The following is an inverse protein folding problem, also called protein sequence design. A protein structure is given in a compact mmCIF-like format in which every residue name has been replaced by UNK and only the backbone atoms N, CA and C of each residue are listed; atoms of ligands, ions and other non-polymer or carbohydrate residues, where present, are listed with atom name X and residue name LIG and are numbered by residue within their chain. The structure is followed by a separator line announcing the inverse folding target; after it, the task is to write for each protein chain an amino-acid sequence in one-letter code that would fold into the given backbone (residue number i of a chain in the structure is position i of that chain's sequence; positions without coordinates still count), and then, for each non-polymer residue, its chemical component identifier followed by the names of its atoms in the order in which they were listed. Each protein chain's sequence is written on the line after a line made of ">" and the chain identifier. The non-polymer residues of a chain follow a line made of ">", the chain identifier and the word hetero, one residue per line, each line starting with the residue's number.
data_IF_652853184817
#
_entry.id   IF_652853184817
#
_cell.length_a   1.000
_cell.length_b   1.000
_cell.length_c   1.000
_cell.angle_alpha   90.00
_cell.angle_beta   90.00
_cell.angle_gamma   90.00
#
_symmetry.space_group_name_H-M   'P 1'
#
loop_
_entity.id
_entity.type
_entity.pdbx_description
1 polymer ?
#
# COMPACT_ATOMS: atom_id res chain seq x y z
N UNK A 1 62.69 -17.50 -0.35
CA UNK A 1 62.50 -15.92 0.30
C UNK A 1 61.13 -15.79 1.00
N UNK A 2 60.56 -15.64 1.95
CA UNK A 2 61.34 -14.66 3.09
C UNK A 2 61.08 -15.54 4.18
N UNK A 3 62.03 -15.31 5.45
CA UNK A 3 61.81 -16.08 6.30
C UNK A 3 61.15 -15.17 7.54
N UNK A 4 60.78 -15.60 8.37
CA UNK A 4 61.01 -15.09 9.82
C UNK A 4 60.70 -15.69 11.23
N UNK A 5 61.28 -16.88 11.81
CA UNK A 5 61.44 -17.12 13.03
C UNK A 5 60.12 -16.85 13.77
N UNK A 6 59.71 -17.88 14.39
CA UNK A 6 58.50 -18.35 15.35
C UNK A 6 59.42 -18.54 16.64
N UNK A 7 59.85 -17.44 17.66
CA UNK A 7 60.73 -17.24 18.29
C UNK A 7 60.43 -17.46 19.42
N UNK A 8 60.98 -18.44 20.39
CA UNK A 8 60.46 -18.69 22.14
C UNK A 8 60.69 -17.65 22.70
N UNK A 9 59.68 -17.15 24.00
CA UNK A 9 59.78 -16.72 25.12
C UNK A 9 59.51 -17.77 25.96
N UNK A 10 60.49 -18.25 26.53
CA UNK A 10 61.40 -18.08 27.72
C UNK A 10 60.50 -18.44 29.10
N UNK A 11 60.44 -19.27 29.98
CA UNK A 11 60.32 -19.10 30.76
C UNK A 11 61.44 -19.10 31.82
N UNK A 12 61.31 -17.88 32.36
CA UNK A 12 62.25 -17.68 33.57
C UNK A 12 61.34 -16.40 34.69
N UNK A 13 61.01 -17.11 35.69
CA UNK A 13 60.41 -16.17 36.59
C UNK A 13 60.53 -17.44 38.21
N UNK A 14 61.89 -17.65 38.26
CA UNK A 14 62.18 -17.87 40.21
C UNK A 14 62.49 -15.89 40.46
N UNK A 15 61.39 -16.51 41.15
CA UNK A 15 61.63 -15.98 42.76
C UNK A 15 61.80 -13.96 43.06
N UNK A 16 61.09 -12.97 43.50
CA UNK A 16 61.77 -11.71 44.07
C UNK A 16 60.64 -10.43 43.96
N UNK A 17 59.35 -10.41 43.52
CA UNK A 17 58.87 -9.52 43.47
C UNK A 17 57.31 -9.37 43.60
N UNK A 18 56.59 -10.91 43.91
CA UNK A 18 55.19 -11.39 43.90
C UNK A 18 54.50 -9.95 44.22
N UNK A 19 54.57 -8.99 45.04
CA UNK A 19 53.56 -7.81 45.03
C UNK A 19 53.60 -7.03 44.23
N UNK A 20 54.35 -6.67 43.13
CA UNK A 20 54.81 -6.24 42.17
C UNK A 20 53.78 -6.93 40.76
N UNK A 21 54.13 -7.78 40.33
CA UNK A 21 53.60 -8.73 39.55
C UNK A 21 52.15 -8.95 39.47
N UNK A 22 51.24 -8.94 40.72
CA UNK A 22 49.72 -8.89 41.42
C UNK A 22 49.14 -7.69 41.09
N UNK A 23 49.97 -6.56 41.17
CA UNK A 23 49.49 -5.18 41.28
C UNK A 23 49.43 -5.11 39.67
N UNK A 24 50.21 -5.21 38.98
CA UNK A 24 50.63 -5.44 37.35
C UNK A 24 49.31 -6.03 37.07
N UNK A 25 49.34 -7.26 37.07
CA UNK A 25 48.29 -7.64 36.48
C UNK A 25 46.81 -7.55 36.80
N UNK A 26 46.54 -6.92 38.14
CA UNK A 26 45.22 -6.63 38.67
C UNK A 26 45.00 -4.95 37.66
N UNK A 27 45.97 -4.35 37.60
CA UNK A 27 46.26 -2.90 36.90
C UNK A 27 45.55 -3.60 35.45
N UNK A 28 46.00 -4.45 34.49
CA UNK A 28 46.39 -4.77 33.50
C UNK A 28 44.77 -5.35 33.17
N UNK A 29 44.11 -6.09 34.35
CA UNK A 29 42.83 -6.84 33.42
C UNK A 29 41.76 -5.68 33.95
N UNK A 30 41.56 -4.57 35.01
CA UNK A 30 41.10 -3.42 34.87
C UNK A 30 41.29 -2.66 33.67
N UNK A 31 42.92 -2.15 33.62
CA UNK A 31 42.17 -1.30 32.41
C UNK A 31 41.55 -2.46 30.86
N UNK A 32 41.80 -3.78 30.75
CA UNK A 32 41.28 -4.75 29.57
C UNK A 32 39.67 -4.26 29.59
N UNK A 33 39.13 -4.29 31.13
CA UNK A 33 37.67 -3.94 31.59
C UNK A 33 37.29 -3.09 30.62
N UNK A 34 38.10 -1.55 30.69
CA UNK A 34 37.48 -0.19 30.41
C UNK A 34 37.70 -0.32 28.89
N UNK A 35 38.39 -1.20 28.03
CA UNK A 35 38.07 -1.50 26.76
C UNK A 35 37.75 -2.28 26.13
N UNK A 36 36.90 -3.08 27.05
CA UNK A 36 35.72 -4.46 26.69
C UNK A 36 36.39 -5.67 26.09
N UNK A 37 38.03 -5.51 26.54
CA UNK A 37 38.62 -7.17 26.32
C UNK A 37 38.43 -8.01 26.99
N UNK A 38 37.53 -8.37 27.74
CA UNK A 38 37.24 -9.26 28.49
C UNK A 38 37.82 -10.29 28.46
N UNK A 39 38.20 -11.01 27.31
CA UNK A 39 39.55 -12.00 27.58
C UNK A 39 40.11 -12.14 27.96
N UNK A 40 41.29 -10.95 27.76
CA UNK A 40 42.14 -10.18 28.25
C UNK A 40 42.45 -10.07 29.66
N UNK A 41 41.34 -9.31 29.98
CA UNK A 41 40.51 -9.13 31.66
C UNK A 41 40.58 -10.20 32.12
N UNK A 42 39.86 -11.38 31.49
CA UNK A 42 40.45 -12.80 32.42
C UNK A 42 41.70 -13.48 32.46
N UNK A 43 42.43 -13.47 31.49
CA UNK A 43 43.62 -14.16 31.62
C UNK A 43 44.60 -13.00 33.05
N UNK A 44 43.96 -11.74 32.86
CA UNK A 44 45.14 -10.69 33.47
C UNK A 44 44.51 -11.01 35.01
N UNK A 45 43.53 -11.24 35.18
CA UNK A 45 42.93 -11.46 36.70
C UNK A 45 43.44 -13.00 37.12
N UNK A 46 43.44 -13.92 36.07
CA UNK A 46 43.72 -15.27 36.90
C UNK A 46 45.33 -15.17 36.44
N UNK A 47 45.96 -14.61 36.09
CA UNK A 47 47.83 -14.09 36.42
C UNK A 47 47.66 -13.32 37.61
N UNK A 48 47.25 -12.71 37.73
CA UNK A 48 46.77 -12.00 39.04
C UNK A 48 46.78 -13.12 40.56
N UNK A 49 45.54 -13.80 40.87
CA UNK A 49 45.32 -15.11 40.99
C UNK A 49 46.28 -15.94 41.48
N UNK A 50 47.24 -16.58 40.50
CA UNK A 50 48.85 -17.04 40.33
C UNK A 50 49.56 -16.92 40.91
N UNK A 51 49.35 -15.33 41.72
CA UNK A 51 50.67 -14.45 42.82
C UNK A 51 49.89 -14.54 43.86
N UNK A 52 48.39 -14.61 43.97
CA UNK A 52 48.00 -14.60 45.07
C UNK A 52 46.39 -15.36 45.18
N UNK A 53 46.72 -16.40 45.70
CA UNK A 53 45.21 -17.91 45.03
C UNK A 53 44.30 -17.44 45.82
N UNK A 54 44.36 -16.42 47.09
CA UNK A 54 43.12 -16.18 47.82
C UNK A 54 42.35 -14.81 47.79
N UNK A 55 43.07 -13.67 46.82
CA UNK A 55 42.82 -12.71 46.90
C UNK A 55 41.08 -12.85 46.40
N UNK A 56 40.56 -11.84 47.26
CA UNK A 56 39.13 -11.74 47.05
C UNK A 56 38.54 -11.11 45.30
N UNK A 57 39.27 -9.83 45.55
CA UNK A 57 38.90 -8.87 44.77
C UNK A 57 39.63 -9.41 43.27
N UNK A 58 40.32 -10.17 43.03
CA UNK A 58 40.89 -10.65 41.52
C UNK A 58 39.75 -11.76 41.48
N UNK A 59 39.37 -12.58 42.44
CA UNK A 59 38.51 -13.56 42.53
C UNK A 59 36.92 -13.25 41.66
N UNK A 60 36.35 -12.10 42.77
CA UNK A 60 35.03 -11.75 42.07
C UNK A 60 35.63 -10.88 40.43
N UNK A 61 36.43 -10.21 40.37
CA UNK A 61 36.89 -9.76 39.31
C UNK A 61 36.57 -10.54 38.23
N UNK A 62 37.45 -12.04 38.20
CA UNK A 62 37.42 -12.71 37.23
C UNK A 62 36.22 -13.53 36.91
N UNK A 63 35.64 -13.79 38.43
CA UNK A 63 34.35 -14.36 37.97
C UNK A 63 33.21 -13.34 37.40
N UNK A 64 32.76 -12.12 37.43
CA UNK A 64 32.02 -11.04 37.03
C UNK A 64 32.75 -11.43 35.45
N UNK A 65 34.15 -10.65 35.01
CA UNK A 65 33.90 -10.94 33.67
C UNK A 65 33.58 -12.19 32.78
N UNK A 66 33.90 -13.37 33.25
CA UNK A 66 33.46 -14.68 32.71
C UNK A 66 32.04 -14.76 32.34
N UNK A 67 31.00 -14.21 33.49
CA UNK A 67 29.92 -14.22 33.68
C UNK A 67 29.22 -13.23 32.35
N UNK A 68 30.04 -11.93 32.11
CA UNK A 68 29.97 -10.92 31.12
C UNK A 68 30.02 -11.34 29.38
N UNK A 69 30.92 -11.96 29.60
CA UNK A 69 31.24 -13.30 28.19
C UNK A 69 30.15 -14.36 28.50
N UNK A 70 29.58 -15.02 28.92
CA UNK A 70 28.80 -15.51 28.64
C UNK A 70 27.10 -14.85 28.39
N UNK A 71 27.11 -14.01 29.05
CA UNK A 71 25.88 -13.17 28.94
C UNK A 71 26.19 -12.80 27.30
N UNK A 72 27.24 -12.02 26.73
CA UNK A 72 27.58 -11.39 25.31
C UNK A 72 27.26 -12.96 24.41
N UNK A 73 27.98 -14.09 24.88
CA UNK A 73 27.69 -15.01 23.90
C UNK A 73 25.83 -15.94 23.88
N UNK A 74 25.04 -15.47 24.81
CA UNK A 74 23.94 -15.85 24.73
C UNK A 74 23.41 -14.76 23.97
N UNK A 75 23.38 -13.69 24.21
CA UNK A 75 23.15 -12.60 23.18
C UNK A 75 23.19 -13.20 21.67
N UNK A 76 24.76 -12.81 21.55
CA UNK A 76 25.07 -13.62 20.12
C UNK A 76 24.34 -15.10 19.52
N UNK A 77 23.75 -15.67 20.29
CA UNK A 77 23.37 -17.08 20.12
C UNK A 77 21.93 -16.60 20.16
N UNK A 78 21.17 -15.56 20.15
CA UNK A 78 20.18 -15.21 19.75
C UNK A 78 18.72 -15.66 21.23
N UNK A 79 19.72 -16.01 22.02
CA UNK A 79 18.65 -16.34 23.68
C UNK A 79 18.92 -15.28 24.44
N UNK A 80 17.82 -14.54 23.89
CA UNK A 80 17.57 -12.94 24.44
C UNK A 80 17.53 -12.50 25.98
N UNK A 81 16.15 -13.82 26.36
CA UNK A 81 15.79 -14.31 28.27
C UNK A 81 16.97 -14.20 29.38
N UNK A 82 18.07 -14.97 28.42
CA UNK A 82 19.09 -15.69 29.17
C UNK A 82 20.28 -14.58 29.10
N UNK A 83 20.55 -13.94 28.32
CA UNK A 83 21.09 -12.96 28.00
C UNK A 83 20.72 -11.87 29.04
N UNK A 84 19.71 -11.25 28.98
CA UNK A 84 18.86 -10.16 29.93
C UNK A 84 19.43 -10.46 31.30
N UNK A 85 18.99 -12.20 31.54
CA UNK A 85 19.47 -13.02 32.89
C UNK A 85 20.79 -12.78 33.19
N UNK A 86 21.95 -13.74 32.79
CA UNK A 86 23.10 -13.08 32.84
C UNK A 86 23.69 -11.51 33.14
N UNK A 87 23.43 -10.78 31.89
CA UNK A 87 23.79 -9.11 32.19
C UNK A 87 23.26 -8.62 33.82
N UNK A 88 22.11 -9.07 33.96
CA UNK A 88 21.81 -8.74 35.23
C UNK A 88 22.35 -9.11 36.32
N UNK A 89 22.68 -10.40 36.28
CA UNK A 89 23.71 -10.81 37.72
C UNK A 89 25.28 -9.95 37.49
N UNK A 90 25.50 -10.38 36.57
CA UNK A 90 26.84 -9.27 36.18
C UNK A 90 26.95 -7.66 36.67
N UNK A 91 25.52 -6.95 36.62
CA UNK A 91 25.15 -5.58 37.01
C UNK A 91 25.25 -5.92 38.64
N UNK A 92 24.67 -6.74 39.26
CA UNK A 92 24.00 -6.99 40.63
C UNK A 92 25.46 -7.69 41.64
N UNK A 93 26.25 -7.87 40.56
CA UNK A 93 27.60 -8.59 41.60
C UNK A 93 28.12 -7.59 42.46
N UNK A 94 27.94 -8.22 44.02
CA UNK A 94 28.83 -7.55 44.98
C UNK A 94 30.17 -7.60 44.76
N UNK A 95 30.77 -6.10 45.44
CA UNK A 95 31.90 -6.35 45.42
C UNK A 95 32.81 -6.56 44.05
N UNK A 96 32.06 -6.01 42.43
CA UNK A 96 32.76 -6.32 41.70
C UNK A 96 33.15 -4.75 40.97
N UNK A 97 33.53 -4.98 39.75
CA UNK A 97 33.61 -3.97 38.92
C UNK A 97 32.82 -2.65 38.49
N UNK A 98 32.53 -1.58 39.23
CA UNK A 98 31.26 -0.71 38.67
C UNK A 98 31.58 -0.53 37.23
N UNK A 99 32.53 -1.03 36.31
CA UNK A 99 32.51 -0.52 34.57
C UNK A 99 31.78 -1.64 34.21
N UNK A 100 31.68 -2.90 35.01
CA UNK A 100 31.61 -4.44 33.81
C UNK A 100 30.23 -4.32 34.66
N UNK A 101 29.41 -3.54 35.67
CA UNK A 101 27.87 -3.46 36.18
C UNK A 101 27.45 -2.34 35.12
N UNK A 102 28.26 -1.53 34.61
CA UNK A 102 27.50 0.09 34.30
C UNK A 102 27.31 -0.76 32.56
N UNK A 103 28.65 -1.39 32.29
CA UNK A 103 28.36 -2.11 30.88
C UNK A 103 27.55 -3.09 30.67
N UNK A 104 26.89 -3.97 31.85
CA UNK A 104 26.64 -4.82 31.64
C UNK A 104 24.60 -4.29 32.28
N UNK A 105 24.39 -3.02 32.68
CA UNK A 105 23.13 -2.71 32.69
C UNK A 105 23.31 -1.97 31.11
N UNK A 106 23.86 -1.40 30.52
CA UNK A 106 23.61 -0.35 29.45
C UNK A 106 23.46 -2.18 28.05
N UNK A 107 24.11 -2.83 28.12
CA UNK A 107 24.03 -4.06 27.44
C UNK A 107 22.05 -4.36 27.54
N UNK A 108 22.14 -5.21 28.99
CA UNK A 108 20.71 -5.60 29.50
C UNK A 108 19.39 -4.59 29.04
N UNK A 109 19.96 -3.16 29.56
CA UNK A 109 18.03 -2.17 28.62
C UNK A 109 18.33 -2.19 27.20
N UNK A 110 19.00 -2.13 26.56
CA UNK A 110 19.46 -2.15 25.26
C UNK A 110 18.57 -3.27 24.84
N UNK A 111 18.71 -4.42 25.18
CA UNK A 111 18.24 -6.03 24.74
C UNK A 111 16.06 -5.86 25.55
N UNK A 112 16.47 -5.41 26.77
CA UNK A 112 14.81 -5.15 26.86
C UNK A 112 14.06 -4.27 26.29
N UNK A 113 14.52 -3.07 25.74
CA UNK A 113 13.65 -2.05 24.68
C UNK A 113 13.97 -2.51 23.32
N UNK A 114 14.86 -3.67 22.59
CA UNK A 114 14.64 -3.98 21.34
C UNK A 114 13.72 -5.26 21.58
N UNK A 115 13.85 -5.85 22.66
CA UNK A 115 12.72 -6.76 22.41
C UNK A 115 11.25 -6.62 22.82
N UNK A 116 10.99 -5.18 23.45
CA UNK A 116 9.73 -4.76 23.96
C UNK A 116 9.23 -3.88 22.35
N UNK A 117 10.78 -3.25 21.92
CA UNK A 117 9.94 -3.13 19.71
C UNK A 117 9.47 -4.22 19.47
N UNK A 118 10.10 -4.74 19.30
CA UNK A 118 9.82 -6.22 18.36
C UNK A 118 8.13 -6.44 18.73
N UNK A 119 8.39 -6.75 20.30
CA UNK A 119 6.81 -7.28 20.55
C UNK A 119 5.51 -6.24 20.07
N UNK A 120 5.87 -4.83 19.90
CA UNK A 120 5.00 -4.26 19.71
C UNK A 120 4.71 -4.21 18.05
N UNK A 121 5.76 -4.16 17.38
CA UNK A 121 5.34 -4.78 15.94
C UNK A 121 5.08 -5.86 15.80
N UNK A 122 5.45 -6.61 16.30
CA UNK A 122 4.36 -8.26 16.18
C UNK A 122 3.24 -8.20 16.47
N UNK A 123 2.55 -7.38 17.70
CA UNK A 123 0.85 -6.60 17.75
C UNK A 123 0.65 -6.03 16.47
N UNK A 124 1.36 -5.13 16.18
CA UNK A 124 0.49 -4.35 14.75
C UNK A 124 0.56 -5.18 13.96
N UNK A 125 1.51 -5.80 13.70
CA UNK A 125 1.45 -7.17 12.34
C UNK A 125 0.27 -7.96 12.47
N UNK A 126 -0.53 -8.30 13.37
CA UNK A 126 -1.65 -8.89 13.86
C UNK A 126 -2.83 -8.33 13.78
N UNK A 127 -2.75 -7.10 14.63
CA UNK A 127 -3.61 -6.15 14.12
C UNK A 127 -3.84 -5.94 12.64
N UNK A 128 -3.00 -5.23 11.99
CA UNK A 128 -3.25 -5.22 10.60
C UNK A 128 -3.91 -6.99 9.74
N UNK A 129 -3.00 -7.46 10.04
CA UNK A 129 -4.12 -8.85 9.38
C UNK A 129 -5.32 -9.04 10.30
N UNK A 130 -5.85 -8.72 11.03
CA UNK A 130 -7.24 -9.23 11.34
C UNK A 130 -7.79 -7.82 10.69
N UNK A 131 -7.73 -6.66 10.60
CA UNK A 131 -8.18 -5.22 9.87
C UNK A 131 -8.08 -6.08 8.15
N UNK A 132 -7.19 -6.68 7.79
CA UNK A 132 -7.12 -7.26 6.52
C UNK A 132 -8.45 -7.70 6.62
N UNK A 133 -8.75 -9.14 7.22
CA UNK A 133 -9.76 -9.90 7.11
C UNK A 133 -11.25 -9.66 7.31
N UNK A 134 -11.12 -8.04 8.13
CA UNK A 134 -12.41 -7.70 8.14
C UNK A 134 -12.57 -6.80 7.08
N UNK A 135 -12.18 -6.54 6.08
CA UNK A 135 -11.75 -5.76 4.94
C UNK A 135 -11.84 -4.52 4.83
N UNK A 136 -11.42 -3.95 5.76
CA UNK A 136 -10.68 -2.68 6.18
C UNK A 136 -9.36 -2.36 6.03
N UNK A 137 -9.14 -2.70 4.82
CA UNK A 137 -7.97 -2.61 4.08
C UNK A 137 -7.07 -1.52 4.06
N UNK A 138 -7.69 -0.19 4.32
CA UNK A 138 -6.66 1.13 4.42
C UNK A 138 -5.94 1.17 5.69
N UNK A 139 -7.15 1.05 6.88
CA UNK A 139 -6.53 0.82 7.99
C UNK A 139 -5.26 0.00 8.39
N UNK A 140 -5.27 -1.20 7.69
CA UNK A 140 -4.31 -2.38 7.80
C UNK A 140 -3.26 -1.86 6.99
N UNK A 141 -3.12 -1.33 5.42
CA UNK A 141 -2.02 -0.52 4.91
C UNK A 141 -1.32 0.36 5.61
N UNK A 142 -2.14 1.51 6.63
CA UNK A 142 -1.75 2.47 7.48
C UNK A 142 -0.62 2.06 8.64
N UNK A 143 -1.12 0.49 8.73
CA UNK A 143 -0.43 0.13 10.25
C UNK A 143 0.84 -0.71 9.38
N UNK A 144 1.06 -1.17 8.15
CA UNK A 144 1.98 -1.87 7.70
C UNK A 144 3.18 -0.79 7.10
N UNK A 145 2.73 0.09 6.27
CA UNK A 145 3.33 1.11 5.93
C UNK A 145 4.10 1.83 6.77
N UNK A 146 3.52 1.86 8.53
CA UNK A 146 4.66 2.45 8.90
C UNK A 146 5.39 1.61 9.83
N UNK A 147 5.12 0.46 9.79
CA UNK A 147 6.21 -1.09 10.24
C UNK A 147 7.69 -0.14 9.48
N UNK A 148 7.15 -0.56 8.01
CA UNK A 148 7.93 -0.61 7.07
C UNK A 148 9.46 0.62 7.41
N UNK A 149 8.61 1.38 7.13
CA UNK A 149 9.41 2.73 7.41
C UNK A 149 9.97 2.84 8.59
N UNK A 150 9.42 2.48 10.11
CA UNK A 150 9.66 2.17 11.07
C UNK A 150 11.19 1.31 11.16
N UNK A 151 10.77 0.16 10.25
CA UNK A 151 11.86 -1.15 10.43
C UNK A 151 12.90 -1.23 8.88
N UNK A 152 12.85 -0.48 7.98
CA UNK A 152 13.29 -0.87 6.48
C UNK A 152 15.04 -1.01 6.37
N UNK A 153 15.44 -0.03 7.51
CA UNK A 153 17.13 0.34 7.22
C UNK A 153 17.86 -0.96 8.46
N UNK A 154 16.57 -1.00 9.59
CA UNK A 154 17.29 -1.53 10.84
C UNK A 154 17.27 -3.30 10.97
N UNK A 155 18.44 -3.55 10.92
CA UNK A 155 18.68 -4.91 10.39
C UNK A 155 18.40 -5.88 11.79
N UNK A 156 18.09 -5.30 12.83
CA UNK A 156 17.44 -5.78 13.90
C UNK A 156 16.03 -6.32 13.90
N UNK A 157 15.13 -5.76 12.96
CA UNK A 157 13.89 -6.13 12.84
C UNK A 157 13.80 -6.33 11.58
N UNK A 158 14.19 -6.57 10.40
CA UNK A 158 14.31 -7.47 9.57
C UNK A 158 13.50 -8.33 9.10
N UNK A 159 13.03 -9.57 9.86
CA UNK A 159 11.83 -10.45 9.86
C UNK A 159 10.47 -9.55 9.92
N UNK A 160 10.07 -8.41 10.83
CA UNK A 160 9.31 -7.97 10.84
C UNK A 160 8.96 -6.75 9.53
N UNK A 161 10.32 -6.61 9.48
CA UNK A 161 10.08 -5.59 8.15
C UNK A 161 9.52 -6.37 6.62
N UNK A 162 10.09 -7.68 6.46
CA UNK A 162 9.56 -9.02 5.46
C UNK A 162 7.94 -8.62 5.65
N UNK A 163 7.57 -9.17 6.75
CA UNK A 163 6.47 -9.82 7.02
C UNK A 163 5.31 -8.47 6.62
N UNK A 164 5.55 -7.33 6.91
CA UNK A 164 4.85 -6.12 6.96
C UNK A 164 4.73 -5.60 5.59
N UNK A 165 6.13 -5.47 5.05
CA UNK A 165 6.03 -5.86 3.18
C UNK A 165 5.53 -6.87 2.16
N UNK A 166 4.81 -7.96 3.07
CA UNK A 166 4.50 -9.18 2.37
C UNK A 166 2.78 -9.08 2.36
N UNK A 167 2.36 -8.61 3.55
CA UNK A 167 1.32 -7.50 4.33
C UNK A 167 0.92 -7.13 3.33
N UNK A 168 1.13 -5.89 3.03
CA UNK A 168 1.08 -4.91 2.73
C UNK A 168 1.53 -5.20 0.99
N UNK A 169 1.87 -5.92 0.55
CA UNK A 169 1.81 -6.34 -1.16
C UNK A 169 0.29 -7.39 -1.33
N UNK A 170 0.12 -7.71 -0.17
CA UNK A 170 -1.31 -8.40 -0.15
C UNK A 170 -2.59 -7.83 0.07
N UNK A 171 -2.47 -6.88 0.79
CA UNK A 171 -3.07 -5.80 0.89
C UNK A 171 -3.61 -5.08 0.03
N UNK A 172 -2.68 -4.37 -1.22
CA UNK A 172 -2.91 -3.64 -2.38
C UNK A 172 -3.61 -4.31 -3.10
N UNK A 173 -2.76 -6.14 -3.28
CA UNK A 173 -3.63 -6.60 -4.17
C UNK A 173 -5.32 -6.64 -3.95
N UNK A 174 -5.29 -6.77 -2.93
CA UNK A 174 -7.12 -7.21 -2.05
C UNK A 174 -7.56 -5.09 -2.85
N UNK A 175 -6.90 -4.22 -2.48
CA UNK A 175 -7.92 -3.05 -2.71
C UNK A 175 -7.73 -2.82 -4.20
N UNK A 176 -7.17 -3.59 -5.12
CA UNK A 176 -6.97 -3.28 -6.73
C UNK A 176 -8.41 -4.25 -7.25
N UNK A 177 -8.35 -5.36 -6.62
CA UNK A 177 -9.95 -6.27 -6.63
C UNK A 177 -10.92 -5.91 -6.23
N UNK A 178 -10.99 -5.16 -5.04
CA UNK A 178 -12.04 -4.26 -4.55
C UNK A 178 -12.23 -3.27 -5.59
N UNK A 179 -11.67 -2.61 -6.05
CA UNK A 179 -11.78 -1.12 -7.01
C UNK A 179 -12.50 -1.84 -8.18
N UNK A 180 -11.55 -3.13 -8.98
CA UNK A 180 -12.36 -3.87 -10.29
C UNK A 180 -14.08 -4.29 -9.82
N UNK A 181 -14.39 -4.51 -8.82
CA UNK A 181 -15.52 -5.44 -8.39
C UNK A 181 -16.64 -4.12 -8.32
N UNK A 182 -15.82 -2.71 -7.94
CA UNK A 182 -17.02 -2.02 -7.55
C UNK A 182 -17.40 -1.10 -9.16
N UNK A 183 -16.04 -1.15 -10.13
CA UNK A 183 -16.18 -0.53 -11.44
C UNK A 183 -17.15 -1.48 -12.11
N UNK A 184 -16.94 -2.80 -11.96
CA UNK A 184 -18.32 -3.97 -12.82
C UNK A 184 -19.73 -4.16 -12.15
N UNK A 185 -19.68 -3.59 -10.84
CA UNK A 185 -20.96 -3.14 -10.26
C UNK A 185 -21.67 -2.42 -10.47
N UNK A 186 -20.81 -1.32 -10.93
CA UNK A 186 -21.40 0.38 -11.35
C UNK A 186 -22.03 0.18 -12.54
N UNK A 187 -21.01 -0.50 -13.31
CA UNK A 187 -21.72 -0.71 -15.18
C UNK A 187 -22.59 -1.38 -15.05
N UNK A 188 -23.16 -2.81 -14.17
CA UNK A 188 -24.33 -3.23 -14.41
C UNK A 188 -25.42 -2.46 -13.85
N UNK A 189 -25.04 -1.71 -12.72
CA UNK A 189 -26.06 -0.80 -12.89
C UNK A 189 -26.47 0.01 -13.16
N UNK A 190 -25.61 0.53 -14.05
CA UNK A 190 -26.05 1.75 -15.47
C UNK A 190 -26.60 0.87 -16.44
N UNK A 191 -26.01 -0.51 -16.88
CA UNK A 191 -26.97 -1.22 -18.26
C UNK A 191 -28.06 -1.07 -17.58
N UNK A 192 -28.95 -2.12 -16.33
CA UNK A 192 -29.67 -2.18 -16.05
C UNK A 192 -30.82 -0.71 -15.89
N UNK A 193 -30.09 0.10 -15.80
CA UNK A 193 -31.42 1.73 -15.90
C UNK A 193 -31.77 1.98 -16.67
N UNK A 194 -30.52 1.64 -18.29
CA UNK A 194 -30.61 2.07 -19.27
C UNK A 194 -32.09 0.73 -19.93
N UNK A 195 -31.86 -0.57 -19.70
CA UNK A 195 -32.97 -1.32 -20.08
C UNK A 195 -34.18 -0.86 -19.52
N UNK A 196 -34.22 -0.41 -18.04
CA UNK A 196 -35.15 -0.25 -17.87
C UNK A 196 -35.91 0.92 -18.15
N UNK A 197 -35.28 1.99 -18.65
CA UNK A 197 -36.11 3.35 -19.08
C UNK A 197 -36.16 2.96 -20.93
N UNK A 198 -35.90 2.14 -21.24
CA UNK A 198 -36.40 2.06 -22.60
C UNK A 198 -37.55 1.03 -22.14
N UNK A 199 -37.62 0.10 -21.63
CA UNK A 199 -38.99 -0.07 -21.37
C UNK A 199 -40.22 0.58 -20.93
N UNK A 200 -39.85 1.52 -19.95
CA UNK A 200 -40.94 2.71 -19.75
C UNK A 200 -41.60 3.58 -21.05
N UNK A 201 -40.18 3.34 -21.79
CA UNK A 201 -40.20 4.44 -23.78
C UNK A 201 -41.49 3.29 -24.04
N UNK A 202 -41.09 2.12 -24.20
CA UNK A 202 -41.72 0.92 -24.92
C UNK A 202 -43.03 0.89 -25.03
N UNK A 203 -43.64 0.76 -23.27
CA UNK A 203 -44.92 1.02 -22.32
C UNK A 203 -45.45 2.09 -22.61
N UNK A 204 -45.24 2.80 -22.54
CA UNK A 204 -46.05 4.44 -22.83
C UNK A 204 -46.57 4.59 -24.26
N UNK A 205 -45.49 3.90 -25.04
CA UNK A 205 -45.96 3.79 -26.38
C UNK A 205 -47.24 3.06 -26.90
N UNK A 206 -46.96 1.81 -26.05
CA UNK A 206 -47.97 0.60 -26.34
C UNK A 206 -49.60 0.99 -25.36
N UNK A 207 -49.53 1.74 -24.80
CA UNK A 207 -50.61 2.12 -24.40
C UNK A 207 -51.68 3.54 -24.56
N UNK A 208 -50.90 3.72 -25.38
CA UNK A 208 -51.74 4.49 -26.73
C UNK A 208 -52.79 3.89 -27.25
N UNK A 209 -53.83 3.05 -27.14
CA UNK A 209 -54.34 2.45 -27.51
C UNK A 209 -54.77 2.98 -28.75
N UNK A 210 -54.69 3.49 -29.90
CA UNK A 210 -54.97 4.00 -31.08
C UNK A 210 -56.42 3.84 -31.47
N UNK A 211 -57.20 4.03 -31.02
CA UNK A 211 -58.40 4.10 -31.51
C UNK A 211 -59.55 5.54 -31.63
N UNK A 212 -58.23 6.31 -32.83
CA UNK A 212 -59.19 7.28 -33.34
C UNK A 212 -58.06 8.35 -34.07
N UNK A 213 -58.48 8.50 -35.30
CA UNK A 213 -57.46 9.31 -36.32
C UNK A 213 -55.92 9.57 -36.25
N UNK A 214 -55.30 9.83 -37.39
CA UNK A 214 -54.29 10.23 -37.23
C UNK A 214 -54.27 11.45 -36.79
N UNK A 215 -53.04 11.69 -35.77
CA UNK A 215 -53.27 12.81 -35.03
C UNK A 215 -51.88 13.81 -35.98
N UNK A 216 -52.65 14.16 -36.95
CA UNK A 216 -52.04 15.33 -37.76
C UNK A 216 -51.12 16.24 -37.26
N UNK A 217 -49.98 16.49 -36.70
CA UNK A 217 -49.53 18.06 -36.09
C UNK A 217 -49.50 18.93 -37.04
N UNK A 218 -50.64 19.73 -36.65
CA UNK A 218 -51.28 20.77 -37.73
C UNK A 218 -49.85 21.79 -36.82
N UNK A 219 -49.20 21.73 -37.92
CA UNK A 219 -48.05 23.16 -37.90
C UNK A 219 -49.17 24.56 -37.87
N UNK A 220 -49.01 25.15 -37.43
CA UNK A 220 -50.18 26.56 -37.30
C UNK A 220 -49.43 27.40 -38.10
N UNK A 221 -49.79 28.02 -39.42
CA UNK A 221 -48.87 28.94 -40.52
C UNK A 221 -48.36 29.45 -38.92
N UNK A 222 -46.93 29.87 -39.43
CA UNK A 222 -46.46 31.00 -39.03
C UNK A 222 -46.71 31.57 -40.25
N UNK A 223 -47.35 32.95 -40.18
CA UNK A 223 -47.59 34.23 -41.29
C UNK A 223 -46.33 34.46 -40.01
N UNK A 224 -45.54 35.10 -41.79
CA UNK A 224 -44.26 35.77 -41.76
C UNK A 224 -45.12 37.20 -41.42
N UNK A 225 -44.35 37.68 -39.98
CA UNK A 225 -44.11 39.39 -39.67
C UNK A 225 -43.57 39.22 -38.44
N UNK A 226 -42.41 39.75 -38.05
CA UNK A 226 -41.67 39.94 -36.96
C UNK A 226 -41.93 39.13 -35.42
N UNK A 227 -40.34 38.24 -35.51
CA UNK A 227 -39.47 39.01 -34.54
C UNK A 227 -38.05 38.92 -35.24
N UNK A 228 -36.94 40.02 -35.20
CA UNK A 228 -35.84 39.87 -35.69
C UNK A 228 -34.95 39.04 -34.76
N UNK A 229 -34.67 37.78 -35.20
CA UNK A 229 -33.45 36.77 -34.44
C UNK A 229 -33.51 36.05 -35.68
N UNK A 230 -32.32 35.65 -36.26
CA UNK A 230 -31.53 35.30 -37.13
C UNK A 230 -31.70 33.85 -36.94
N UNK A 231 -32.38 32.82 -36.86
CA UNK A 231 -32.32 31.76 -36.94
C UNK A 231 -32.12 31.29 -38.34
N UNK A 232 -30.83 30.87 -38.35
CA UNK A 232 -30.70 30.52 -39.78
C UNK A 232 -31.61 29.22 -40.44
N UNK A 233 -32.43 29.82 -41.80
CA UNK A 233 -33.28 28.33 -42.92
C UNK A 233 -32.12 27.51 -43.31
N UNK A 234 -32.19 26.50 -42.10
CA UNK A 234 -31.94 25.48 -42.71
C UNK A 234 -33.21 24.42 -42.38
N UNK A 235 -34.27 24.73 -43.16
CA UNK A 235 -35.57 23.96 -43.85
C UNK A 235 -34.88 22.53 -44.52
N UNK A 236 -34.36 22.03 -44.18
CA UNK A 236 -33.99 20.15 -44.11
C UNK A 236 -34.62 19.54 -45.72
N UNK A 237 -36.19 19.61 -45.63
CA UNK A 237 -36.85 19.24 -46.46
C UNK A 237 -37.73 20.38 -47.62
N UNK A 238 -36.98 21.34 -47.57
CA UNK A 238 -37.73 22.66 -48.51
C UNK A 238 -38.70 23.80 -48.25
N UNK A 239 -38.96 24.55 -48.57
CA UNK A 239 -40.06 25.55 -48.61
C UNK A 239 -41.37 24.33 -49.72
N UNK A 240 -42.32 24.73 -48.56
CA UNK A 240 -43.40 23.61 -49.53
C UNK A 240 -43.78 22.61 -49.42
N UNK A 241 -43.17 21.62 -48.44
CA UNK A 241 -43.42 20.53 -48.01
C UNK A 241 -44.50 19.85 -47.11
N UNK A 242 -45.40 19.06 -47.21
CA UNK A 242 -46.10 18.86 -46.52
C UNK A 242 -45.45 17.02 -45.82
N UNK A 243 -45.36 16.98 -44.92
CA UNK A 243 -45.39 15.93 -44.10
C UNK A 243 -46.32 15.07 -43.90
N UNK A 244 -46.03 13.45 -44.65
CA UNK A 244 -47.35 12.66 -44.26
C UNK A 244 -46.89 11.48 -43.17
N UNK A 245 -46.94 10.31 -43.61
CA UNK A 245 -46.87 8.80 -42.58
C UNK A 245 -45.62 8.88 -42.57
N UNK A 246 -44.90 8.40 -41.29
CA UNK A 246 -43.85 7.98 -40.81
C UNK A 246 -43.97 6.94 -40.36
N UNK A 247 -43.28 5.72 -40.63
CA UNK A 247 -42.76 4.45 -39.65
C UNK A 247 -41.39 4.65 -39.14
N UNK A 248 -41.32 4.16 -38.13
CA UNK A 248 -40.16 3.50 -36.91
C UNK A 248 -39.79 2.41 -37.99
N UNK A 249 -38.70 1.76 -38.18
CA UNK A 249 -38.15 1.01 -38.74
C UNK A 249 -37.07 0.19 -37.49
N UNK A 250 -36.66 0.68 -36.77
CA UNK A 250 -35.94 0.83 -36.02
C UNK A 250 -34.98 1.47 -34.78
N UNK A 251 -35.12 0.51 -33.63
CA UNK A 251 -34.53 1.52 -32.26
C UNK A 251 -33.59 0.68 -31.32
N UNK A 252 -32.20 0.83 -31.70
CA UNK A 252 -31.14 0.01 -31.58
C UNK A 252 -29.81 1.41 -30.65
N UNK A 253 -29.26 0.86 -29.57
CA UNK A 253 -28.07 1.74 -29.40
C UNK A 253 -27.96 3.33 -29.54
N UNK A 254 -29.71 3.82 -29.27
CA UNK A 254 -29.40 5.30 -29.01
C UNK A 254 -29.53 5.84 -30.37
N UNK A 255 -29.79 4.78 -31.65
CA UNK A 255 -30.27 5.29 -32.92
C UNK A 255 -31.56 5.21 -33.17
N UNK A 256 -32.23 6.23 -34.04
CA UNK A 256 -33.91 5.76 -34.47
C UNK A 256 -33.88 6.20 -36.08
N UNK A 257 -34.58 4.81 -36.78
CA UNK A 257 -34.57 5.07 -38.16
C UNK A 257 -35.29 5.29 -38.35
N UNK A 258 -36.47 6.02 -39.11
CA UNK A 258 -37.08 6.41 -39.26
C UNK A 258 -37.79 6.63 -40.93
N UNK A 259 -38.67 5.74 -41.31
CA UNK A 259 -38.93 6.24 -43.17
C UNK A 259 -39.69 7.22 -43.04
N UNK A 260 -40.06 8.29 -43.23
CA UNK A 260 -40.69 9.40 -43.65
C UNK A 260 -41.38 9.51 -45.09
N UNK A 261 -42.39 9.64 -44.94
CA UNK A 261 -43.33 9.53 -46.45
C UNK A 261 -43.73 11.55 -46.48
N UNK A 262 -43.52 12.10 -47.69
CA UNK A 262 -43.55 13.56 -47.65
C UNK A 262 -43.96 13.57 -49.52
N UNK A 263 -44.69 15.12 -49.02
CA UNK A 263 -45.25 15.64 -50.89
C UNK A 263 -44.45 16.74 -50.52
N UNK A 264 -43.52 16.63 -52.06
CA UNK A 264 -42.89 18.26 -52.69
C UNK A 264 -43.79 18.07 -53.84
N UNK A 265 -44.52 19.47 -54.08
CA UNK A 265 -45.58 19.56 -55.17
C UNK A 265 -46.72 18.19 -54.95
N UNK A 266 -46.97 17.79 -55.90
CA UNK A 266 -47.48 16.38 -56.30
C UNK A 266 -46.87 15.29 -56.39
N UNK A 267 -45.96 15.19 -56.13
CA UNK A 267 -45.15 13.99 -56.24
C UNK A 267 -44.74 13.46 -54.62
N UNK A 268 -44.67 11.92 -54.17
CA UNK A 268 -44.62 11.70 -53.04
C UNK A 268 -42.98 10.79 -53.19
N UNK A 269 -43.08 11.71 -52.08
CA UNK A 269 -41.15 11.28 -51.65
C UNK A 269 -41.02 10.10 -50.67
N UNK A 270 -40.40 9.47 -50.43
CA UNK A 270 -39.39 8.55 -48.97
C UNK A 270 -38.16 9.20 -48.80
N UNK A 271 -37.92 9.15 -47.41
CA UNK A 271 -36.70 9.20 -46.92
C UNK A 271 -36.51 8.65 -45.51
N UNK A 272 -35.08 8.28 -45.56
CA UNK A 272 -34.59 7.36 -44.20
C UNK A 272 -34.10 8.81 -43.26
N UNK A 273 -34.57 8.55 -41.79
CA UNK A 273 -34.04 9.28 -41.06
C UNK A 273 -33.04 8.36 -39.88
N UNK A 274 -32.17 8.99 -39.58
CA UNK A 274 -31.25 8.22 -38.51
C UNK A 274 -31.08 9.29 -37.44
N UNK A 275 -31.24 8.84 -36.36
CA UNK A 275 -30.78 10.01 -35.10
C UNK A 275 -30.03 9.60 -34.13
N UNK A 276 -28.74 9.88 -34.38
CA UNK A 276 -27.35 9.32 -33.40
C UNK A 276 -27.22 10.66 -32.43
N UNK A 277 -27.23 10.03 -31.36
CA UNK A 277 -26.90 11.16 -30.05
C UNK A 277 -27.66 12.51 -30.44
N UNK A 278 -27.13 13.80 -30.75
CA UNK A 278 -27.83 15.18 -31.02
C UNK A 278 -27.46 15.15 -32.48
N UNK A 279 -27.52 14.14 -33.34
CA UNK A 279 -27.37 14.65 -34.85
C UNK A 279 -28.92 13.89 -35.70
N UNK A 280 -29.46 14.46 -36.31
CA UNK A 280 -30.18 14.31 -37.38
C UNK A 280 -29.82 13.98 -38.35
N UNK A 281 -29.73 13.01 -39.15
CA UNK A 281 -28.85 12.75 -40.77
C UNK A 281 -30.20 12.25 -41.36
N UNK A 282 -30.61 12.78 -42.61
CA UNK A 282 -31.60 12.50 -43.47
C UNK A 282 -31.09 12.18 -44.95
N UNK A 283 -31.48 10.89 -45.51
CA UNK A 283 -31.10 9.93 -46.48
C UNK A 283 -32.00 10.15 -47.45
N UNK A 284 -32.14 10.98 -48.44
CA UNK A 284 -33.05 11.43 -49.75
C UNK A 284 -32.91 10.19 -51.04
N UNK A 285 -33.60 9.23 -50.63
CA UNK A 285 -33.78 8.42 -52.20
C UNK A 285 -33.90 8.66 -53.20
N UNK A 286 -34.31 10.15 -53.06
CA UNK A 286 -34.44 10.80 -54.95
C UNK A 286 -33.17 11.59 -55.11
N UNK A 287 -32.80 12.50 -53.84
CA UNK A 287 -32.45 13.28 -54.73
C UNK A 287 -30.19 12.40 -54.47
N UNK A 288 -30.51 11.38 -54.31
CA UNK A 288 -29.08 10.08 -53.81
C UNK A 288 -27.73 10.94 -52.95
N UNK A 289 -28.65 12.26 -52.19
CA UNK A 289 -27.65 12.66 -51.24
C UNK A 289 -28.28 12.68 -49.58
N UNK A 290 -27.21 12.52 -48.87
CA UNK A 290 -27.20 12.82 -47.29
C UNK A 290 -26.90 14.31 -46.89
N UNK A 291 -27.69 14.28 -46.17
CA UNK A 291 -27.38 15.70 -45.04
C UNK A 291 -27.54 15.45 -43.66
N UNK A 292 -26.81 16.21 -43.09
CA UNK A 292 -26.88 15.87 -41.60
C UNK A 292 -26.95 17.25 -40.77
N UNK A 293 -27.51 17.44 -39.96
CA UNK A 293 -27.82 18.20 -38.75
C UNK A 293 -27.54 18.09 -37.51
N UNK A 294 -26.75 19.00 -36.73
CA UNK A 294 -26.74 18.83 -35.00
C UNK A 294 -28.16 19.23 -34.46
N UNK A 295 -28.69 19.04 -33.71
CA UNK A 295 -30.03 19.12 -32.82
C UNK A 295 -29.59 19.86 -31.65
N UNK A 296 -29.79 21.13 -31.72
CA UNK A 296 -29.39 22.17 -30.47
C UNK A 296 -30.24 22.46 -29.58
N UNK A 297 -30.53 21.64 -28.33
CA UNK A 297 -31.91 21.48 -27.51
C UNK A 297 -31.65 23.43 -27.38
N UNK A 298 -33.49 23.36 -27.75
CA UNK A 298 -33.91 25.29 -27.57
C UNK A 298 -34.22 24.68 -26.11
N UNK A 299 -33.89 26.54 -24.97
CA UNK A 299 -33.79 26.83 -23.58
C UNK A 299 -35.53 27.05 -23.81
#
# INVERSE_FOLDING_TARGET
>A
MKRLILGIIILFLMVGCSNETYKKAMDQGKLALASKEYDTAVASFELALEEKKDDKEAKVLKDQTTKMISSIKEKSSGNIEQAIGLFQEVEKMKDGSAILQSQAKEQKDSLIEHKELKGQYIGQLEKAEKLKNDKKYEEAKGIVNKIVNDTGQNQQFISENQRAEELNKQINGLLTQQAEVKEKEEELKNEKKKEADIGKLKGSWMSSESTDRPVGLEIESINSEKTGGEFMEHNIFGKGTTIGDFRILSVDQGIISVELVFLVGEIKHKADLKIEENTLTVYHEFMGSTESVKLVRSE
#
